data_IF_566492475653
#
_entry.id   IF_566492475653
#
_cell.length_a   1.000
_cell.length_b   1.000
_cell.length_c   1.000
_cell.angle_alpha   90.00
_cell.angle_beta   90.00
_cell.angle_gamma   90.00
#
_symmetry.space_group_name_H-M   'P 1'
#
loop_
_entity.id
_entity.type
_entity.pdbx_description
1 polymer ?
#
# COMPACT_ATOMS: atom_id res chain seq x y z
N UNK A 1 -26.12 -2.23 9.01
CA UNK A 1 -24.72 -2.27 9.53
C UNK A 1 -24.36 -1.92 8.26
N UNK A 2 -24.66 -1.06 7.73
CA UNK A 2 -24.12 -0.40 6.20
C UNK A 2 -23.43 1.04 6.28
N UNK A 3 -24.11 1.72 7.36
CA UNK A 3 -23.75 2.81 7.38
C UNK A 3 -22.28 3.01 8.04
N UNK A 4 -21.75 2.40 8.80
CA UNK A 4 -20.16 2.07 9.05
C UNK A 4 -19.21 2.07 7.76
N UNK A 5 -19.17 1.17 7.27
CA UNK A 5 -18.78 1.19 5.69
C UNK A 5 -18.27 2.39 4.80
N UNK A 6 -19.13 3.16 4.95
CA UNK A 6 -19.11 4.42 4.46
C UNK A 6 -18.37 5.27 5.13
N UNK A 7 -18.69 6.01 6.43
CA UNK A 7 -18.21 7.08 6.69
C UNK A 7 -16.29 6.42 7.23
N UNK A 8 -16.03 4.91 6.95
CA UNK A 8 -14.80 4.81 7.30
C UNK A 8 -14.22 5.12 6.07
N UNK A 9 -14.83 4.67 4.42
CA UNK A 9 -14.27 5.41 3.43
C UNK A 9 -14.04 6.89 3.53
N UNK A 10 -15.32 7.99 3.76
CA UNK A 10 -14.42 9.33 3.81
C UNK A 10 -13.48 9.74 4.99
N UNK A 11 -13.23 8.83 5.37
CA UNK A 11 -11.97 9.03 6.52
C UNK A 11 -10.53 8.46 5.82
N UNK A 12 -10.73 7.38 5.06
CA UNK A 12 -9.51 7.10 3.88
C UNK A 12 -9.11 8.15 2.94
N UNK A 13 -9.77 9.50 3.00
CA UNK A 13 -9.50 10.25 2.10
C UNK A 13 -8.84 11.98 2.88
N UNK A 14 -8.96 11.88 4.24
CA UNK A 14 -8.77 13.06 5.06
C UNK A 14 -7.86 12.34 6.30
N UNK A 15 -6.72 12.75 5.94
CA UNK A 15 -5.58 12.76 6.97
C UNK A 15 -4.26 11.85 6.21
N UNK A 16 -3.18 12.66 5.58
CA UNK A 16 -1.80 12.52 5.88
C UNK A 16 -1.05 13.51 6.46
N UNK A 17 -1.15 13.24 7.64
CA UNK A 17 0.05 13.96 8.40
C UNK A 17 1.02 12.76 8.20
N UNK A 18 1.82 13.17 7.57
CA UNK A 18 3.22 12.00 7.70
C UNK A 18 3.97 12.45 9.23
N UNK A 19 3.85 11.48 9.82
CA UNK A 19 4.61 11.18 11.03
C UNK A 19 5.66 10.80 10.67
N UNK A 20 7.27 11.52 9.77
CA UNK A 20 8.48 10.81 9.60
C UNK A 20 8.33 10.25 10.86
N UNK A 21 8.95 8.78 10.73
CA UNK A 21 9.84 7.75 11.60
C UNK A 21 9.31 7.29 12.52
N UNK A 22 8.62 5.62 12.64
CA UNK A 22 8.19 4.81 13.05
C UNK A 22 8.47 3.68 12.63
N UNK A 23 9.29 3.52 11.73
CA UNK A 23 9.22 1.52 10.93
C UNK A 23 10.34 1.25 11.63
N UNK A 24 11.77 1.92 12.34
CA UNK A 24 13.08 1.34 12.19
C UNK A 24 13.23 0.29 13.52
N UNK A 25 12.24 -0.50 13.54
CA UNK A 25 12.57 -1.72 14.02
C UNK A 25 11.94 -3.22 13.01
N UNK A 26 12.29 -2.51 11.73
CA UNK A 26 12.03 -3.44 10.67
C UNK A 26 13.55 -4.24 10.44
N UNK A 27 13.15 -5.20 10.15
CA UNK A 27 14.34 -6.17 9.86
C UNK A 27 15.72 -5.19 8.37
N UNK A 28 16.76 -5.33 8.54
CA UNK A 28 17.73 -4.13 7.68
C UNK A 28 18.10 -5.35 6.70
N UNK A 29 17.18 -5.62 5.90
CA UNK A 29 17.82 -6.43 5.17
C UNK A 29 16.61 -5.92 4.18
N UNK A 30 17.14 -6.10 2.59
CA UNK A 30 16.60 -5.45 1.28
C UNK A 30 14.91 -5.41 1.25
N UNK A 31 14.09 -6.46 1.50
CA UNK A 31 12.76 -6.45 2.15
C UNK A 31 12.42 -5.06 2.96
N UNK A 32 13.46 -4.94 4.31
CA UNK A 32 12.91 -4.15 5.06
C UNK A 32 13.39 -2.99 4.39
N UNK A 33 14.66 -2.45 3.59
CA UNK A 33 14.78 -0.88 3.00
C UNK A 33 13.89 -0.95 2.09
N UNK A 34 13.00 -1.38 1.12
CA UNK A 34 12.21 -1.41 0.14
C UNK A 34 10.71 -1.30 1.34
N UNK A 35 10.46 -1.50 2.14
CA UNK A 35 9.19 -1.41 3.32
C UNK A 35 9.59 0.36 3.53
N UNK A 36 10.35 0.20 3.41
CA UNK A 36 10.76 1.85 4.20
C UNK A 36 10.68 3.07 3.03
N UNK A 37 11.68 2.63 1.71
CA UNK A 37 11.78 3.52 0.90
C UNK A 37 10.32 3.48 -0.29
N UNK A 38 9.75 3.01 -0.85
CA UNK A 38 8.43 2.71 -1.64
C UNK A 38 7.68 3.40 -0.81
N UNK A 39 6.99 4.53 -1.50
CA UNK A 39 6.16 5.60 -1.13
C UNK A 39 4.79 5.22 -0.44
N UNK A 40 4.19 4.49 -1.32
CA UNK A 40 2.91 3.70 -1.17
C UNK A 40 3.02 2.61 -0.45
N UNK A 41 4.08 1.87 -0.24
CA UNK A 41 4.25 0.61 1.14
C UNK A 41 4.42 1.39 2.52
N UNK A 42 5.08 2.36 2.51
CA UNK A 42 5.28 3.44 3.54
C UNK A 42 3.95 3.87 4.15
N UNK A 43 2.78 4.63 2.54
CA UNK A 43 2.27 5.48 3.15
C UNK A 43 0.81 4.14 3.54
N UNK A 44 0.76 2.83 3.32
CA UNK A 44 -0.18 2.01 3.64
C UNK A 44 0.62 1.57 5.08
N UNK A 45 1.96 2.01 5.33
CA UNK A 45 2.17 1.37 6.78
C UNK A 45 1.81 2.69 7.82
N UNK A 46 1.86 3.69 7.20
CA UNK A 46 1.17 5.06 8.35
C UNK A 46 0.21 4.89 8.69
N UNK A 47 -0.68 4.97 7.07
CA UNK A 47 -2.38 4.68 7.54
C UNK A 47 -2.54 3.12 8.57
N UNK A 48 -2.62 2.11 8.46
CA UNK A 48 -2.26 0.85 9.47
C UNK A 48 -1.98 1.32 10.79
N UNK A 49 -0.51 2.34 11.07
CA UNK A 49 -0.75 2.35 12.43
C UNK A 49 -1.26 3.33 13.18
N UNK A 50 -2.11 4.44 11.95
CA UNK A 50 -2.98 5.60 12.52
C UNK A 50 -4.78 4.53 13.12
N UNK A 51 -5.03 3.90 11.96
CA UNK A 51 -5.77 3.27 12.86
C UNK A 51 -5.78 2.07 13.96
N UNK A 52 -4.76 1.62 13.35
CA UNK A 52 -4.35 0.47 14.82
C UNK A 52 -3.88 0.61 16.19
N UNK A 53 -3.06 1.52 16.02
CA UNK A 53 -2.14 2.03 17.07
C UNK A 53 -0.93 1.41 17.39
N UNK A 54 -0.45 1.85 18.58
CA UNK A 54 0.98 0.90 18.92
C UNK A 54 0.98 -0.37 19.19
N UNK A 55 0.18 -1.09 19.81
CA UNK A 55 0.08 -2.58 20.06
C UNK A 55 -0.31 -3.53 18.39
N UNK A 56 -0.18 -2.05 17.44
CA UNK A 56 -0.39 -3.32 16.24
C UNK A 56 1.18 -3.22 15.32
N UNK A 57 2.05 -2.33 15.64
CA UNK A 57 3.36 -2.27 15.11
C UNK A 57 4.10 -3.52 14.26
N UNK A 58 3.78 -4.79 14.86
CA UNK A 58 4.44 -6.12 14.37
C UNK A 58 3.65 -6.65 13.37
N UNK A 59 2.18 -6.03 13.18
CA UNK A 59 1.58 -6.60 12.25
C UNK A 59 1.72 -5.73 11.17
N UNK A 60 1.59 -4.28 11.20
CA UNK A 60 2.15 -3.76 10.19
C UNK A 60 3.35 -3.78 9.74
N UNK A 61 4.66 -3.89 10.40
CA UNK A 61 5.64 -4.17 9.85
C UNK A 61 5.94 -5.51 8.77
N UNK A 62 4.87 -6.46 9.19
CA UNK A 62 4.63 -7.81 8.52
C UNK A 62 3.97 -8.04 7.45
N UNK A 63 2.96 -6.74 7.57
CA UNK A 63 2.02 -6.47 6.11
C UNK A 63 2.91 -5.87 5.12
N UNK A 64 3.97 -4.61 5.39
CA UNK A 64 4.75 -3.95 4.44
C UNK A 64 5.78 -4.73 4.07
N UNK A 65 6.77 -5.84 4.92
CA UNK A 65 7.16 -6.89 4.38
C UNK A 65 6.80 -7.51 3.28
N UNK A 66 5.27 -7.87 3.54
CA UNK A 66 4.58 -8.83 2.62
C UNK A 66 4.87 -8.08 0.87
N UNK A 67 4.39 -6.51 1.50
CA UNK A 67 4.05 -6.25 0.05
C UNK A 67 5.57 -6.01 -0.66
N UNK A 68 6.42 -6.05 -0.09
CA UNK A 68 8.34 -5.42 -0.38
C UNK A 68 8.85 -6.61 -1.21
N UNK A 69 8.16 -7.92 -0.16
CA UNK A 69 8.81 -9.37 -0.66
C UNK A 69 8.17 -9.55 -2.08
N UNK A 70 6.52 -9.33 -2.25
CA UNK A 70 6.25 -9.56 -3.09
C UNK A 70 6.71 -8.76 -4.88
N UNK A 71 7.34 -7.15 -4.13
CA UNK A 71 7.63 -6.37 -5.05
C UNK A 71 9.22 -6.75 -5.61
N UNK A 72 9.78 -7.28 -4.58
CA UNK A 72 11.04 -7.86 -5.10
C UNK A 72 10.97 -8.78 -6.02
N UNK A 73 10.07 -10.10 -6.05
CA UNK A 73 9.73 -11.07 -6.52
C UNK A 73 9.48 -10.46 -8.10
N UNK A 74 8.41 -9.43 -8.34
CA UNK A 74 8.00 -9.33 -9.46
C UNK A 74 9.18 -8.72 -9.80
N UNK A 75 9.68 -7.68 -9.72
CA UNK A 75 10.73 -7.41 -10.37
C UNK A 75 12.82 -8.10 -10.71
N UNK A 76 12.19 -9.41 -10.33
CA UNK A 76 13.03 -10.86 -10.83
C UNK A 76 12.96 -10.65 -12.35
N UNK A 77 11.26 -10.66 -12.88
CA UNK A 77 10.81 -10.76 -14.05
C UNK A 77 10.79 -9.30 -14.89
N UNK A 78 10.49 -7.92 -13.63
CA UNK A 78 9.86 -6.78 -14.26
C UNK A 78 10.46 -5.60 -13.21
N UNK A 79 12.03 -5.51 -14.27
CA UNK A 79 12.99 -4.76 -13.03
C UNK A 79 12.50 -3.39 -12.84
N UNK A 80 12.85 -2.67 -11.77
CA UNK A 80 12.16 -1.48 -11.11
C UNK A 80 10.90 -1.01 -11.08
N UNK A 81 9.96 -2.01 -11.43
CA UNK A 81 8.65 -1.55 -10.96
C UNK A 81 7.94 -1.58 -10.00
N UNK A 82 7.14 -0.63 -9.71
CA UNK A 82 7.06 0.43 -8.12
C UNK A 82 5.56 -0.45 -7.38
N UNK A 83 5.52 -0.09 -6.71
CA UNK A 83 4.05 -0.99 -6.38
C UNK A 83 3.02 0.01 -6.42
N UNK A 84 3.18 1.05 -6.62
CA UNK A 84 2.14 1.67 -7.21
C UNK A 84 1.40 1.67 -8.60
N UNK A 85 3.04 1.18 -9.64
CA UNK A 85 2.53 0.35 -11.24
C UNK A 85 2.02 -0.53 -10.79
N UNK A 86 2.87 -1.42 -9.96
CA UNK A 86 2.06 -2.98 -10.24
C UNK A 86 0.19 -3.40 -9.51
N UNK A 87 -0.54 -2.04 -9.03
CA UNK A 87 -1.83 -2.39 -8.32
C UNK A 87 -2.27 -1.89 -10.02
N UNK A 88 -1.78 -1.68 -10.97
CA UNK A 88 -2.17 -1.31 -12.48
C UNK A 88 -2.96 -2.42 -12.30
N UNK A 89 -4.19 -2.71 -13.49
CA UNK A 89 -4.96 -4.09 -13.59
C UNK A 89 -4.03 -4.67 -14.72
N UNK A 90 -3.31 -4.12 -15.75
CA UNK A 90 -2.49 -4.65 -16.66
C UNK A 90 -1.14 -5.48 -15.86
N UNK A 91 -0.92 -5.19 -14.42
CA UNK A 91 -0.32 -6.34 -14.55
C UNK A 91 -0.58 -7.25 -13.10
N UNK A 92 -2.07 -7.85 -13.31
CA UNK A 92 -2.83 -8.38 -11.90
C UNK A 92 -2.44 -10.12 -12.01
N UNK A 93 -2.00 -10.08 -13.72
CA UNK A 93 -1.60 -11.70 -13.68
C UNK A 93 -0.02 -12.03 -13.24
N UNK A 94 0.85 -10.80 -12.98
CA UNK A 94 2.67 -10.72 -13.05
C UNK A 94 1.79 -11.07 -11.46
N UNK A 95 1.18 -10.11 -10.82
CA UNK A 95 0.87 -9.93 -9.65
C UNK A 95 0.56 -12.01 -8.98
N UNK A 96 -0.47 -12.08 -9.85
CA UNK A 96 -1.17 -13.49 -9.57
C UNK A 96 -0.05 -14.88 -9.88
N UNK A 97 0.56 -14.59 -10.43
CA UNK A 97 1.59 -15.68 -11.04
C UNK A 97 2.76 -15.63 -9.56
N UNK A 98 3.33 -14.22 -9.35
CA UNK A 98 4.38 -14.26 -8.33
C UNK A 98 3.78 -14.47 -7.25
N UNK A 99 2.70 -14.59 -6.69
CA UNK A 99 1.65 -14.79 -5.25
C UNK A 99 1.82 -16.42 -5.72
N UNK A 100 1.37 -17.06 -6.44
CA UNK A 100 1.45 -18.43 -6.40
C UNK A 100 2.72 -19.05 -6.52
N UNK A 101 3.94 -18.44 -6.76
CA UNK A 101 5.49 -18.89 -6.83
C UNK A 101 5.62 -18.81 -5.61
N UNK A 102 5.33 -17.55 -4.51
CA UNK A 102 5.61 -17.31 -3.55
C UNK A 102 5.46 -18.01 -2.43
N UNK A 103 3.94 -18.41 -2.45
CA UNK A 103 3.69 -19.55 -1.59
C UNK A 103 3.39 -20.82 -1.47
N UNK A 104 4.01 -21.63 -3.00
CA UNK A 104 4.08 -22.85 -2.96
C UNK A 104 2.60 -23.39 -3.78
N UNK A 105 2.81 -24.12 -4.80
CA UNK A 105 1.40 -24.51 -4.97
C UNK A 105 0.80 -25.72 -3.87
N UNK A 106 2.00 -26.82 -3.53
CA UNK A 106 1.33 -27.54 -2.53
C UNK A 106 1.13 -27.38 -0.96
N UNK A 107 1.34 -25.75 -0.79
CA UNK A 107 0.89 -25.70 0.64
C UNK A 107 -0.18 -25.58 1.23
N UNK A 108 -0.85 -26.20 2.21
CA UNK A 108 -2.49 -26.08 2.97
C UNK A 108 -2.50 -24.28 3.51
N UNK A 109 -1.66 -23.36 3.11
CA UNK A 109 -1.81 -22.16 3.70
C UNK A 109 -1.50 -21.20 1.94
N UNK A 110 -1.68 -21.61 1.28
CA UNK A 110 -1.63 -20.67 -0.04
C UNK A 110 -2.35 -20.00 -0.37
N UNK A 111 -3.99 -20.09 0.25
CA UNK A 111 -5.44 -19.64 -0.40
C UNK A 111 -5.51 -18.41 0.54
N UNK A 112 -5.27 -18.39 2.26
CA UNK A 112 -4.85 -17.81 3.11
C UNK A 112 -4.09 -16.73 3.22
N UNK A 113 -2.88 -16.76 2.68
CA UNK A 113 -1.58 -15.81 2.03
C UNK A 113 -1.84 -15.00 1.15
N UNK A 114 -2.49 -15.39 0.26
CA UNK A 114 -3.32 -14.92 -1.46
C UNK A 114 -4.34 -14.01 -0.57
N UNK A 115 -5.31 -13.89 -0.49
CA UNK A 115 -6.35 -13.37 0.70
C UNK A 115 -5.87 -12.27 0.90
N UNK A 116 -4.87 -12.22 2.17
CA UNK A 116 -4.39 -11.17 2.93
C UNK A 116 -3.44 -10.30 1.77
N UNK A 117 -2.49 -10.54 1.19
CA UNK A 117 -2.11 -9.85 -0.03
C UNK A 117 -3.16 -9.12 -0.69
N UNK A 118 -4.01 -9.58 -1.34
CA UNK A 118 -5.24 -9.36 -2.47
C UNK A 118 -5.48 -7.96 -1.52
N UNK A 119 -5.69 -8.26 -0.23
CA UNK A 119 -6.70 -7.33 0.88
C UNK A 119 -5.76 -6.41 0.39
N UNK A 120 -4.45 -5.98 1.48
CA UNK A 120 -3.66 -5.28 0.92
C UNK A 120 -3.11 -4.33 0.38
N UNK A 121 -3.07 -5.21 -1.02
CA UNK A 121 -2.76 -4.41 -2.51
C UNK A 121 -4.47 -3.74 -2.73
N UNK A 122 -5.75 -4.09 -2.53
CA UNK A 122 -7.03 -3.32 -2.51
C UNK A 122 -6.66 -2.37 -1.69
N UNK A 123 -5.83 -1.77 -0.65
CA UNK A 123 -6.23 -1.13 0.15
C UNK A 123 -4.70 0.28 -0.14
N UNK A 124 -3.77 -0.46 -0.80
CA UNK A 124 -3.15 0.59 -1.67
C UNK A 124 -3.49 1.40 -2.54
N UNK A 125 -4.49 0.27 -3.32
CA UNK A 125 -5.28 0.91 -4.52
C UNK A 125 -6.22 2.20 -3.69
N UNK A 126 -7.00 2.13 -2.87
CA UNK A 126 -7.43 3.38 -2.42
C UNK A 126 -6.56 4.62 -1.66
N UNK A 127 -5.52 4.23 -1.24
CA UNK A 127 -4.57 5.29 -0.71
C UNK A 127 -4.18 6.22 -2.47
N UNK A 128 -3.78 5.41 -3.32
CA UNK A 128 -3.09 5.89 -4.42
C UNK A 128 -4.97 6.98 -5.16
N UNK A 129 -5.88 6.38 -5.06
CA UNK A 129 -7.12 7.05 -5.56
C UNK A 129 -7.44 8.27 -4.30
N UNK A 130 -7.13 8.20 -3.40
CA UNK A 130 -7.05 9.11 -2.35
C UNK A 130 -6.45 10.26 -2.37
N UNK A 131 -4.81 10.23 -2.77
CA UNK A 131 -3.92 10.74 -3.45
C UNK A 131 -4.56 11.83 -4.27
N UNK A 132 -5.15 10.91 -5.39
CA UNK A 132 -4.87 11.62 -6.64
C UNK A 132 -6.69 12.90 -6.43
N UNK A 133 -7.63 12.17 -5.63
CA UNK A 133 -8.24 12.75 -5.05
C UNK A 133 -8.18 14.42 -4.85
N UNK A 134 -7.08 13.97 -3.76
CA UNK A 134 -6.32 15.21 -2.59
C UNK A 134 -5.48 15.85 -3.78
N UNK A 135 -4.90 15.65 -4.31
CA UNK A 135 -4.10 16.43 -5.59
C UNK A 135 -5.39 16.90 -6.68
N UNK A 136 -6.01 16.85 -6.95
CA UNK A 136 -7.28 17.42 -7.58
C UNK A 136 -7.97 18.63 -6.88
N UNK A 137 -8.20 18.27 -5.64
CA UNK A 137 -8.91 18.60 -5.17
C UNK A 137 -7.73 20.02 -4.58
N UNK A 138 -6.75 19.94 -4.23
CA UNK A 138 -5.64 21.01 -4.39
C UNK A 138 -5.69 21.55 -5.16
N UNK A 139 -5.62 21.41 -6.74
CA UNK A 139 -5.34 22.18 -7.88
C UNK A 139 -6.34 22.72 -8.58
N UNK A 140 -7.99 22.54 -8.06
CA UNK A 140 -9.36 23.24 -8.06
C UNK A 140 -9.06 24.35 -7.32
N UNK A 141 -8.53 24.20 -5.55
CA UNK A 141 -8.12 24.70 -4.57
C UNK A 141 -7.36 26.27 -5.09
N UNK A 142 -6.43 26.22 -5.75
CA UNK A 142 -5.00 26.81 -5.93
C UNK A 142 -5.21 27.39 -7.73
N UNK A 143 -5.93 26.84 -8.41
CA UNK A 143 -6.22 27.09 -9.71
C UNK A 143 -7.21 28.00 -10.03
N UNK A 144 -8.14 28.71 -8.89
CA UNK A 144 -9.27 29.72 -9.19
C UNK A 144 -8.41 30.84 -9.40
N UNK A 145 -7.05 30.89 -8.72
CA UNK A 145 -6.34 32.81 -8.65
C UNK A 145 -5.50 32.86 -9.37
N UNK A 146 -5.27 32.31 -10.88
CA UNK A 146 -4.05 32.95 -11.71
C UNK A 146 -4.56 32.91 -13.11
N UNK A 147 -5.52 33.71 -13.09
CA UNK A 147 -5.88 33.86 -14.58
C UNK A 147 -6.44 35.91 -14.87
N UNK A 148 -6.27 36.84 -14.16
CA UNK A 148 -6.69 38.11 -14.10
C UNK A 148 -5.48 39.24 -14.16
N UNK A 149 -4.22 39.44 -14.78
CA UNK A 149 -3.12 40.34 -14.87
C UNK A 149 -3.22 40.32 -16.38
#
# INVERSE_FOLDING_TARGET
>A
MKKKSMKMQSRMLLSCKTKEGSFDSMRNDEVGFIARTDELIRGFGERLTEKGGVDKKKNVNQKMMQLSRLLLEVRQKKPNISIKELINPKHFNDVVGTEKEMCGLEAKGWLSLAIKLQHDLKKCSMIVMGWGLKSLIMHWRTGGRTSLA
#
